data_IF_683274311756
#
_entry.id   IF_683274311756
#
_cell.length_a   1.000
_cell.length_b   1.000
_cell.length_c   1.000
_cell.angle_alpha   90.00
_cell.angle_beta   90.00
_cell.angle_gamma   90.00
#
_symmetry.space_group_name_H-M   'P 1'
#
loop_
_entity.id
_entity.type
_entity.pdbx_description
1 polymer ?
#
# COMPACT_ATOMS: atom_id res chain seq x y z
N UNK A 1 -35.67 7.84 56.47
CA UNK A 1 -34.86 7.61 56.60
C UNK A 1 -34.98 6.87 55.26
N UNK A 2 -36.19 6.74 54.74
CA UNK A 2 -36.70 5.94 53.43
C UNK A 2 -36.37 6.95 52.47
N UNK A 3 -36.97 8.38 52.54
CA UNK A 3 -35.97 9.87 51.13
C UNK A 3 -35.11 9.66 51.30
N UNK A 4 -33.83 9.38 52.08
CA UNK A 4 -32.57 9.54 52.08
C UNK A 4 -31.84 8.35 51.32
N UNK A 5 -32.37 7.42 51.76
CA UNK A 5 -32.07 6.19 50.97
C UNK A 5 -32.09 6.08 49.38
N UNK A 6 -33.81 6.57 48.93
CA UNK A 6 -34.03 7.29 47.73
C UNK A 6 -32.85 7.69 46.71
N UNK A 7 -32.62 8.53 47.76
CA UNK A 7 -31.62 9.90 47.29
C UNK A 7 -30.28 9.47 47.02
N UNK A 8 -29.70 8.60 47.73
CA UNK A 8 -28.44 7.85 47.50
C UNK A 8 -28.30 6.67 46.69
N UNK A 9 -29.18 6.19 46.17
CA UNK A 9 -29.41 5.30 44.85
C UNK A 9 -29.89 6.30 43.73
N UNK A 10 -30.23 6.98 43.54
CA UNK A 10 -30.33 7.95 42.45
C UNK A 10 -28.83 8.51 42.24
N UNK A 11 -28.61 9.20 43.41
CA UNK A 11 -27.25 9.49 43.14
C UNK A 11 -25.76 8.55 42.57
N UNK A 12 -25.70 7.21 43.04
CA UNK A 12 -25.24 6.42 42.76
C UNK A 12 -25.62 5.50 41.08
N UNK A 13 -26.62 5.94 40.82
CA UNK A 13 -27.13 5.71 38.84
C UNK A 13 -26.40 7.05 38.35
N UNK A 14 -26.37 8.15 39.02
CA UNK A 14 -26.40 9.02 37.73
C UNK A 14 -24.22 9.26 37.58
N UNK A 15 -23.65 8.52 38.66
CA UNK A 15 -22.30 8.23 39.06
C UNK A 15 -21.96 7.46 38.26
N UNK A 16 -22.36 6.57 37.86
CA UNK A 16 -22.13 5.47 37.06
C UNK A 16 -21.73 5.32 35.85
N UNK A 17 -22.73 6.18 34.73
CA UNK A 17 -23.06 6.46 33.37
C UNK A 17 -21.91 7.52 33.00
N UNK A 18 -20.74 7.54 33.39
CA UNK A 18 -20.08 8.59 32.28
C UNK A 18 -19.08 7.66 32.52
N UNK A 19 -18.69 6.57 32.10
CA UNK A 19 -17.25 5.96 31.29
C UNK A 19 -17.23 6.43 30.03
N UNK A 20 -15.41 6.96 30.01
CA UNK A 20 -15.45 6.99 28.43
C UNK A 20 -14.90 6.24 27.86
N UNK A 21 -15.81 5.07 27.33
CA UNK A 21 -15.17 4.03 26.76
C UNK A 21 -15.04 4.20 25.11
N UNK A 22 -14.02 4.02 24.63
CA UNK A 22 -14.19 4.18 23.15
C UNK A 22 -13.87 5.21 22.52
N UNK A 23 -12.02 5.50 22.42
CA UNK A 23 -12.08 6.77 20.78
C UNK A 23 -12.67 6.03 19.74
N UNK A 24 -14.23 6.91 19.69
CA UNK A 24 -14.99 6.78 18.58
C UNK A 24 -14.47 6.88 17.12
N UNK A 25 -13.07 7.32 17.14
CA UNK A 25 -12.36 7.53 15.46
C UNK A 25 -11.32 6.04 15.49
N UNK A 26 -11.32 5.92 14.30
CA UNK A 26 -10.88 4.57 13.80
C UNK A 26 -9.07 5.04 13.74
N UNK A 27 -8.65 4.54 14.71
CA UNK A 27 -7.27 4.47 14.97
C UNK A 27 -6.70 3.44 13.85
N UNK A 28 -6.31 4.28 12.56
CA UNK A 28 -5.63 3.34 11.55
C UNK A 28 -4.68 2.19 12.20
N UNK A 29 -4.78 1.09 11.32
CA UNK A 29 -3.27 -0.02 11.43
C UNK A 29 -1.94 0.77 12.03
N UNK A 30 -1.32 0.38 12.94
CA UNK A 30 -0.09 0.88 13.62
C UNK A 30 0.80 0.52 12.15
N UNK A 31 1.56 1.78 11.60
CA UNK A 31 1.96 1.36 10.32
C UNK A 31 2.88 -0.10 10.30
N UNK A 32 2.91 -1.38 10.10
CA UNK A 32 3.38 -2.64 10.01
C UNK A 32 4.86 -2.21 9.45
N UNK A 33 6.09 -2.71 9.78
CA UNK A 33 7.24 -2.72 8.72
C UNK A 33 7.32 -2.20 7.83
N UNK A 34 8.01 -1.39 6.89
CA UNK A 34 7.70 -1.61 5.48
C UNK A 34 7.66 -2.61 5.12
N UNK A 35 7.04 -2.91 3.93
CA UNK A 35 6.84 -4.13 2.97
C UNK A 35 7.77 -4.22 2.35
N UNK A 36 9.25 -4.98 1.90
CA UNK A 36 10.04 -5.35 1.48
C UNK A 36 9.94 -6.59 0.65
N UNK A 37 9.92 -6.31 -0.61
CA UNK A 37 10.08 -7.30 -1.57
C UNK A 37 10.99 -8.33 -1.55
N UNK A 38 10.91 -9.49 -0.87
CA UNK A 38 12.06 -10.36 -1.17
C UNK A 38 12.87 -10.54 -2.46
N UNK A 39 14.02 -11.05 -2.54
CA UNK A 39 14.74 -11.29 -3.79
C UNK A 39 13.98 -12.72 -4.85
N UNK A 40 12.85 -12.32 -5.70
CA UNK A 40 12.37 -13.62 -6.54
C UNK A 40 13.27 -14.22 -6.76
N UNK A 41 13.06 -16.00 -6.40
CA UNK A 41 13.54 -16.96 -6.85
C UNK A 41 13.73 -16.62 -8.54
N UNK A 42 15.14 -16.73 -9.27
CA UNK A 42 14.82 -17.18 -10.75
C UNK A 42 14.55 -16.00 -11.18
N UNK A 43 14.79 -14.47 -10.40
CA UNK A 43 14.82 -13.23 -11.37
C UNK A 43 15.83 -12.46 -11.42
N UNK A 44 15.64 -11.50 -12.07
CA UNK A 44 16.99 -10.45 -11.93
C UNK A 44 16.45 -9.10 -11.78
N UNK A 45 17.08 -8.45 -11.13
CA UNK A 45 17.21 -7.01 -10.83
C UNK A 45 17.36 -5.69 -11.53
N UNK A 46 16.63 -5.06 -12.60
CA UNK A 46 16.52 -4.10 -13.38
C UNK A 46 16.78 -2.95 -13.29
N UNK A 47 17.58 -2.25 -12.66
CA UNK A 47 17.62 -0.84 -12.54
C UNK A 47 16.84 0.04 -12.82
N UNK A 48 16.38 1.36 -12.60
CA UNK A 48 15.48 2.37 -13.14
C UNK A 48 16.54 2.84 -14.04
N UNK A 49 15.95 3.26 -14.98
CA UNK A 49 16.89 4.30 -16.21
C UNK A 49 15.66 4.46 -17.33
N UNK A 50 15.98 5.46 -18.18
CA UNK A 50 15.85 5.65 -20.04
C UNK A 50 16.71 4.73 -20.84
N UNK A 51 15.51 4.63 -21.51
CA UNK A 51 16.44 4.04 -23.05
C UNK A 51 15.49 4.47 -24.46
N UNK A 52 15.92 4.78 -25.39
CA UNK A 52 15.24 4.60 -26.61
C UNK A 52 14.68 3.56 -27.43
N UNK A 53 13.60 3.41 -26.76
CA UNK A 53 12.28 2.15 -27.38
C UNK A 53 11.96 2.43 -29.18
N UNK A 54 11.78 1.13 -29.65
CA UNK A 54 11.98 1.36 -30.91
C UNK A 54 12.83 1.09 -31.92
N UNK A 55 13.25 0.81 -33.35
CA UNK A 55 13.83 0.57 -33.96
C UNK A 55 15.00 1.70 -34.49
N UNK A 56 16.45 1.32 -34.84
CA UNK A 56 16.91 2.52 -35.20
C UNK A 56 17.20 2.14 -36.97
N UNK A 57 17.14 1.08 -37.47
CA UNK A 57 18.00 0.90 -38.60
C UNK A 57 16.98 -0.25 -39.40
N UNK A 58 16.10 -1.21 -38.80
CA UNK A 58 15.98 -2.47 -39.64
C UNK A 58 13.98 -2.64 -39.71
N UNK A 59 13.17 -1.76 -40.52
CA UNK A 59 12.03 -2.10 -40.29
C UNK A 59 12.08 -2.70 -41.59
N UNK A 60 11.72 -4.06 -41.48
CA UNK A 60 11.55 -4.86 -42.51
C UNK A 60 10.68 -4.99 -43.70
N UNK A 61 9.60 -4.36 -43.09
CA UNK A 61 8.15 -3.83 -43.58
C UNK A 61 8.19 -2.71 -44.32
N UNK A 62 8.92 -1.90 -44.33
CA UNK A 62 9.30 0.03 -44.56
C UNK A 62 7.54 0.75 -44.24
N UNK A 63 7.18 -0.02 -43.10
CA UNK A 63 6.44 0.88 -42.81
C UNK A 63 5.81 1.73 -42.27
N UNK A 64 7.13 1.80 -41.49
CA UNK A 64 7.50 3.71 -40.83
C UNK A 64 6.72 3.58 -39.81
N UNK A 65 5.78 2.56 -39.27
CA UNK A 65 5.57 2.92 -38.03
C UNK A 65 6.09 2.92 -36.44
N UNK A 66 7.55 2.92 -36.63
CA UNK A 66 8.13 2.25 -35.30
C UNK A 66 9.23 3.92 -35.68
N UNK A 67 8.22 4.84 -34.68
CA UNK A 67 8.73 6.05 -33.77
C UNK A 67 9.86 5.41 -33.02
N UNK A 68 11.15 5.78 -32.74
CA UNK A 68 11.81 5.73 -31.73
C UNK A 68 10.94 6.70 -30.32
N UNK A 69 11.65 6.48 -29.41
CA UNK A 69 10.96 7.25 -28.31
C UNK A 69 11.60 6.65 -27.01
N UNK A 70 12.26 8.07 -26.18
CA UNK A 70 12.74 7.41 -24.92
C UNK A 70 11.93 7.35 -23.82
N UNK A 71 11.73 6.43 -23.37
CA UNK A 71 11.19 5.66 -22.22
C UNK A 71 12.02 5.99 -20.94
N UNK A 72 11.61 5.94 -20.01
CA UNK A 72 12.08 6.16 -18.42
C UNK A 72 10.81 4.93 -18.11
N UNK A 73 11.96 3.81 -17.58
CA UNK A 73 11.07 2.74 -16.18
C UNK A 73 11.49 2.82 -14.60
N UNK A 74 10.81 2.74 -14.00
CA UNK A 74 11.25 2.34 -12.73
C UNK A 74 12.17 0.92 -12.65
N UNK A 75 12.24 0.59 -11.45
CA UNK A 75 13.11 -0.76 -10.98
C UNK A 75 12.22 -1.66 -10.68
N UNK A 76 12.72 -2.97 -11.56
CA UNK A 76 11.55 -4.09 -11.36
C UNK A 76 12.52 -5.40 -11.30
N UNK A 77 11.99 -6.29 -10.99
CA UNK A 77 12.36 -7.91 -11.10
C UNK A 77 11.71 -8.14 -12.78
N UNK A 78 12.77 -9.26 -13.19
CA UNK A 78 12.32 -10.08 -14.38
C UNK A 78 12.76 -11.56 -14.30
N UNK A 79 12.04 -12.46 -14.91
CA UNK A 79 12.52 -13.79 -15.15
C UNK A 79 13.95 -14.07 -15.97
N UNK A 80 14.62 -14.70 -15.30
CA UNK A 80 16.03 -14.88 -15.65
C UNK A 80 15.93 -16.10 -17.03
N UNK A 81 14.90 -16.70 -17.05
CA UNK A 81 14.15 -17.27 -18.08
C UNK A 81 12.68 -17.55 -18.52
N UNK A 82 12.73 -18.00 -20.12
CA UNK A 82 11.12 -18.44 -20.42
C UNK A 82 10.90 -19.41 -19.44
N UNK A 83 9.14 -19.53 -19.20
CA UNK A 83 8.29 -20.06 -18.77
C UNK A 83 8.56 -22.01 -19.04
N UNK A 84 8.39 -23.04 -18.85
CA UNK A 84 8.81 -23.71 -19.18
C UNK A 84 7.59 -24.75 -19.12
#
# INVERSE_FOLDING_TARGET
>A
MKKVLALSIVLLTILSGCGKSGNGELVGVSRKASFYEPDPFGMLFIPQGSFNMGLNDQDVTNSMTTQTRTVSIPSFWMDETEIT
#
